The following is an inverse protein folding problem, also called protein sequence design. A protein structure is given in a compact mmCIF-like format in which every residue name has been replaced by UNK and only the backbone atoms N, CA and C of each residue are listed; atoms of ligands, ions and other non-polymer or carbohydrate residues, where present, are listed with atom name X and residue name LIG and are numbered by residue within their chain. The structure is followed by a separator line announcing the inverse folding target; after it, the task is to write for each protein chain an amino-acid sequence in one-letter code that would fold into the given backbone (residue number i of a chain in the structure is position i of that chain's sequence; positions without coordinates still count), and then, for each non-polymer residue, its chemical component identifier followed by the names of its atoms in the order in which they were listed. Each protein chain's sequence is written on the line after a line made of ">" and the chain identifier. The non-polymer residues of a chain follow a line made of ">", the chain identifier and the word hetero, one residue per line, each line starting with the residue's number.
data_IF_501451312564
#
_entry.id   IF_501451312564
#
_cell.length_a   1.000
_cell.length_b   1.000
_cell.length_c   1.000
_cell.angle_alpha   90.00
_cell.angle_beta   90.00
_cell.angle_gamma   90.00
#
_symmetry.space_group_name_H-M   'P 1'
#
loop_
_entity.id
_entity.type
_entity.pdbx_description
1 polymer ?
#
# COMPACT_ATOMS: atom_id res chain seq x y z
N UNK A 1 15.30 30.96 1.32
CA UNK A 1 16.12 30.15 1.96
C UNK A 1 15.28 28.60 1.77
N UNK A 2 15.45 27.49 1.21
CA UNK A 2 14.49 26.57 1.03
C UNK A 2 14.85 25.95 2.30
N UNK A 3 14.11 25.48 3.41
CA UNK A 3 14.61 24.56 4.46
C UNK A 3 15.07 23.05 3.30
N UNK A 4 16.11 22.58 3.49
CA UNK A 4 16.43 21.00 2.88
C UNK A 4 15.88 20.33 3.71
N UNK A 5 14.44 19.56 3.70
CA UNK A 5 13.97 19.01 4.23
C UNK A 5 15.33 17.44 4.37
N UNK A 6 15.54 17.22 5.16
CA UNK A 6 16.67 15.99 5.25
C UNK A 6 15.67 14.82 5.39
N UNK A 7 15.59 14.46 4.47
CA UNK A 7 14.82 12.87 4.58
C UNK A 7 15.72 11.66 5.62
N UNK A 8 14.94 11.89 6.75
CA UNK A 8 15.60 10.73 7.61
C UNK A 8 15.06 9.61 6.98
N UNK A 9 16.19 8.71 6.49
CA UNK A 9 15.64 7.20 6.47
C UNK A 9 15.16 6.05 7.71
N UNK A 10 13.95 7.05 8.55
CA UNK A 10 13.83 6.13 9.64
C UNK A 10 12.93 5.11 8.85
N UNK A 11 12.63 4.10 9.50
CA UNK A 11 11.76 2.90 9.13
C UNK A 11 10.98 3.79 10.04
N UNK A 12 9.42 3.82 9.73
CA UNK A 12 8.44 4.96 10.60
C UNK A 12 8.50 3.39 11.68
N UNK A 13 8.94 3.10 12.91
CA UNK A 13 8.51 2.34 13.88
C UNK A 13 6.89 2.01 13.63
N UNK A 14 6.69 0.57 13.43
CA UNK A 14 5.44 0.25 13.29
C UNK A 14 5.16 0.34 15.16
N UNK A 15 3.74 0.52 15.35
CA UNK A 15 3.66 0.62 16.58
C UNK A 15 3.59 -0.91 16.62
N UNK A 16 3.93 -1.21 18.20
CA UNK A 16 4.64 -2.30 18.54
C UNK A 16 2.74 -2.84 18.53
N UNK A 17 2.77 -4.08 17.97
CA UNK A 17 1.55 -4.69 17.39
C UNK A 17 1.23 -5.38 19.06
N UNK A 18 0.41 -4.64 20.00
CA UNK A 18 0.00 -5.22 21.31
C UNK A 18 -1.54 -6.18 21.22
N UNK A 19 -1.46 -7.04 20.03
CA UNK A 19 -2.59 -8.30 19.91
C UNK A 19 -4.00 -7.42 19.38
N UNK A 20 -4.34 -8.62 18.97
CA UNK A 20 -5.79 -9.06 18.21
C UNK A 20 -6.82 -8.14 18.62
N UNK A 21 -6.78 -7.37 19.68
CA UNK A 21 -7.83 -6.54 20.16
C UNK A 21 -7.79 -5.30 20.25
N UNK A 22 -6.03 -4.63 19.30
CA UNK A 22 -5.83 -3.69 19.50
C UNK A 22 -5.58 -3.26 17.72
N UNK A 23 -6.04 -4.21 17.03
CA UNK A 23 -6.08 -3.99 15.62
C UNK A 23 -7.33 -2.98 15.07
N UNK A 24 -6.78 -2.06 14.04
CA UNK A 24 -7.66 -0.77 13.99
C UNK A 24 -8.73 -1.16 13.54
N UNK A 25 -10.03 -0.88 13.92
CA UNK A 25 -11.81 -1.02 13.08
C UNK A 25 -12.13 -0.60 11.73
N UNK A 26 -10.72 0.27 11.11
CA UNK A 26 -10.84 0.78 10.03
C UNK A 26 -10.61 0.02 9.07
N UNK A 27 -11.36 -0.39 7.67
CA UNK A 27 -10.67 -1.08 6.81
C UNK A 27 -10.46 -0.44 5.68
N UNK A 28 -9.32 -0.74 5.08
CA UNK A 28 -9.08 -0.76 3.86
C UNK A 28 -8.54 -1.44 2.27
N UNK A 29 -9.40 -2.30 3.15
CA UNK A 29 -9.55 -3.79 1.58
C UNK A 29 -10.79 -4.16 2.39
N UNK A 30 -11.67 -3.66 1.69
CA UNK A 30 -13.35 -4.14 1.94
C UNK A 30 -14.01 -5.68 1.54
N UNK A 31 -14.91 -5.89 1.95
CA UNK A 31 -15.76 -6.95 1.08
C UNK A 31 -16.20 -6.46 -0.15
N UNK A 32 -16.18 -7.49 -0.84
CA UNK A 32 -17.07 -7.24 -2.55
C UNK A 32 -15.55 -7.78 -3.47
N UNK A 33 -14.50 -8.48 -2.74
CA UNK A 33 -13.48 -9.35 -3.48
C UNK A 33 -13.95 -10.65 -4.07
N UNK A 34 -13.34 -10.95 -5.48
CA UNK A 34 -13.75 -12.12 -5.82
C UNK A 34 -12.49 -13.57 -5.39
N UNK A 35 -11.91 -13.65 -4.28
CA UNK A 35 -11.27 -14.76 -3.87
C UNK A 35 -12.38 -15.55 -3.69
N UNK A 36 -11.40 -16.81 -2.96
CA UNK A 36 -12.08 -18.16 -3.13
C UNK A 36 -12.65 -17.55 -1.68
N UNK A 37 -13.34 -18.76 -1.19
CA UNK A 37 -14.20 -18.40 0.33
C UNK A 37 -12.63 -18.92 0.77
N UNK A 38 -12.37 -18.13 2.20
CA UNK A 38 -10.99 -18.86 3.23
C UNK A 38 -9.83 -18.69 2.37
N UNK A 39 -10.40 -17.70 1.86
CA UNK A 39 -8.44 -17.24 1.08
C UNK A 39 -8.01 -16.71 1.69
N UNK A 40 -6.77 -17.32 2.02
CA UNK A 40 -5.52 -16.89 3.20
C UNK A 40 -5.06 -15.95 2.86
N UNK A 41 -4.65 -15.65 1.41
CA UNK A 41 -4.13 -14.35 0.66
C UNK A 41 -5.15 -13.08 0.92
N UNK A 42 -6.80 -13.47 1.08
CA UNK A 42 -7.06 -12.37 1.18
C UNK A 42 -7.21 -11.47 2.68
N UNK A 43 -7.21 -12.69 3.82
CA UNK A 43 -6.89 -12.58 4.63
C UNK A 43 -5.49 -11.41 5.29
N UNK A 44 -4.13 -12.08 5.13
CA UNK A 44 -3.01 -12.05 4.71
C UNK A 44 -3.38 -9.92 3.99
N UNK A 45 -3.49 -9.73 3.26
CA UNK A 45 -3.98 -8.55 2.52
C UNK A 45 -4.72 -7.57 3.57
N UNK A 46 -5.44 -7.93 3.89
CA UNK A 46 -6.96 -7.17 4.72
C UNK A 46 -5.92 -7.17 5.58
N UNK A 47 -5.00 -7.73 6.63
CA UNK A 47 -4.36 -7.68 8.17
C UNK A 47 -2.86 -6.56 7.75
N UNK A 48 -2.16 -6.90 6.57
CA UNK A 48 -0.95 -5.96 6.09
C UNK A 48 -1.26 -4.02 5.83
N UNK A 49 -2.62 -4.35 4.96
CA UNK A 49 -3.02 -2.78 4.34
C UNK A 49 -3.53 -2.02 5.91
N UNK A 50 -4.38 -3.12 6.62
CA UNK A 50 -4.70 -2.42 7.71
C UNK A 50 -3.61 -1.86 8.65
N UNK A 51 -2.33 -2.98 9.00
CA UNK A 51 -0.94 -2.31 9.49
C UNK A 51 -0.47 -1.46 8.94
N UNK A 52 -0.60 -1.21 7.84
CA UNK A 52 -0.12 -0.03 6.97
C UNK A 52 -0.86 1.41 7.06
N UNK A 53 -1.72 1.44 7.19
CA UNK A 53 -2.68 2.06 7.54
C UNK A 53 -2.70 2.86 6.33
N UNK A 54 -3.78 4.43 6.43
CA UNK A 54 -4.15 4.50 4.82
C UNK A 54 -3.64 5.73 4.13
N UNK A 55 -2.04 5.66 4.44
CA UNK A 55 -1.30 6.44 3.73
C UNK A 55 -0.11 5.70 2.88
N UNK A 56 -0.97 4.66 2.64
CA UNK A 56 -0.14 3.44 2.12
C UNK A 56 -0.83 3.48 -0.05
N UNK A 57 0.19 2.96 -0.81
CA UNK A 57 0.20 2.71 -1.98
C UNK A 57 0.18 1.43 -2.45
N UNK A 58 -0.68 0.78 -2.71
CA UNK A 58 -0.48 -1.00 -2.94
C UNK A 58 0.16 -1.08 -4.25
N UNK A 59 1.25 -1.92 -4.94
CA UNK A 59 1.50 -2.01 -5.96
C UNK A 59 1.56 -4.08 -6.20
N UNK A 60 0.85 -4.20 -7.19
CA UNK A 60 1.02 -5.76 -6.65
C UNK A 60 1.11 -6.29 -8.38
N UNK A 61 2.21 -7.29 -8.59
CA UNK A 61 2.00 -7.86 -9.93
C UNK A 61 0.75 -8.78 -10.16
N UNK A 62 0.56 -9.21 -11.49
CA UNK A 62 -0.08 -10.03 -11.95
C UNK A 62 -0.08 -11.44 -11.20
N UNK A 63 -1.17 -11.67 -10.19
CA UNK A 63 -1.28 -12.79 -9.32
C UNK A 63 -3.00 -13.19 -8.87
N UNK A 64 -3.78 -14.16 -8.34
CA UNK A 64 -4.72 -14.31 -7.99
C UNK A 64 -5.19 -13.04 -7.05
N UNK A 65 -4.53 -12.39 -6.05
CA UNK A 65 -5.15 -11.17 -5.38
C UNK A 65 -5.53 -10.11 -6.51
N UNK A 66 -5.08 -10.02 -7.08
CA UNK A 66 -4.82 -9.18 -8.21
C UNK A 66 -5.96 -8.99 -9.37
N UNK A 67 -6.12 -10.00 -9.84
CA UNK A 67 -6.68 -10.74 -10.88
C UNK A 67 -7.96 -11.02 -10.09
N UNK A 68 -8.36 -11.37 -9.02
CA UNK A 68 -9.55 -11.49 -8.13
C UNK A 68 -9.97 -10.41 -7.98
N UNK A 69 -9.32 -9.33 -7.76
CA UNK A 69 -10.10 -7.73 -7.33
C UNK A 69 -9.70 -6.15 -8.39
N UNK A 70 -9.76 -7.12 -9.54
CA UNK A 70 -9.87 -5.68 -10.49
C UNK A 70 -10.70 -5.86 -11.40
N UNK A 71 -11.94 -7.01 -11.71
CA UNK A 71 -13.06 -7.09 -12.88
C UNK A 71 -14.02 -6.45 -12.30
N UNK A 72 -14.40 -5.58 -13.35
CA UNK A 72 -15.82 -5.37 -13.48
C UNK A 72 -15.92 -4.04 -12.86
N UNK A 73 -14.84 -3.07 -13.04
CA UNK A 73 -15.43 -1.61 -12.29
C UNK A 73 -15.40 -1.83 -10.42
N UNK A 74 -15.12 -2.44 -10.35
CA UNK A 74 -15.38 -2.42 -8.67
C UNK A 74 -14.22 -3.01 -8.26
N UNK A 75 -13.82 -2.73 -6.68
CA UNK A 75 -12.38 -2.87 -6.23
C UNK A 75 -12.62 -2.30 -4.83
N UNK A 76 -11.93 -3.89 -4.07
CA UNK A 76 -11.77 -3.56 -2.14
C UNK A 76 -10.73 -2.45 -1.97
N UNK A 77 -10.33 -2.35 -2.79
CA UNK A 77 -9.05 -1.14 -2.14
C UNK A 77 -9.63 -0.23 -1.93
N UNK A 78 -9.22 0.68 -0.64
CA UNK A 78 -9.67 1.48 -0.58
C UNK A 78 -8.45 2.62 -0.67
N UNK A 79 -7.10 2.09 -0.59
CA UNK A 79 -6.25 3.38 -0.99
C UNK A 79 -5.85 2.77 -1.91
N UNK A 80 -4.91 4.15 -2.65
CA UNK A 80 -4.55 3.80 -4.15
C UNK A 80 -3.43 2.26 -4.14
N UNK A 81 -4.18 1.79 -5.70
CA UNK A 81 -3.31 0.69 -5.93
C UNK A 81 -3.17 0.73 -7.58
N UNK A 82 -1.96 -0.06 -7.82
CA UNK A 82 -1.87 -0.28 -9.39
C UNK A 82 -1.73 -1.69 -9.54
N UNK A 83 -1.56 -2.12 -10.90
CA UNK A 83 -1.92 -3.31 -10.97
C UNK A 83 -0.84 -3.37 -12.15
N UNK A 84 0.61 -4.00 -11.38
CA UNK A 84 1.55 -4.73 -12.38
C UNK A 84 1.92 -5.98 -13.40
N UNK A 85 2.64 -5.42 -13.93
CA UNK A 85 2.49 -6.84 -14.74
C UNK A 85 3.78 -8.33 -13.76
N UNK A 86 3.30 -9.19 -14.20
CA UNK A 86 3.88 -10.84 -13.35
C UNK A 86 5.53 -10.32 -13.06
N UNK A 87 5.82 -10.32 -11.79
CA UNK A 87 7.51 -10.13 -11.49
C UNK A 87 7.85 -8.33 -10.82
N UNK A 88 6.93 -7.13 -12.06
CA UNK A 88 7.36 -6.60 -11.74
C UNK A 88 7.02 -5.16 -10.55
N UNK A 89 6.13 -5.93 -9.39
CA UNK A 89 5.95 -4.84 -8.30
C UNK A 89 7.17 -4.14 -7.71
N UNK A 90 8.16 -4.75 -7.50
CA UNK A 90 9.62 -4.45 -7.00
C UNK A 90 10.17 -2.87 -7.97
N UNK A 91 10.07 -2.97 -9.19
CA UNK A 91 10.38 -2.27 -10.22
C UNK A 91 9.93 -1.02 -9.62
N UNK A 92 8.50 -1.39 -9.93
CA UNK A 92 7.16 -0.56 -9.86
C UNK A 92 6.97 0.34 -8.95
N UNK A 93 7.32 -0.60 -7.72
CA UNK A 93 7.58 0.27 -6.19
C UNK A 93 8.48 1.30 -6.09
N UNK A 94 9.90 1.19 -6.66
CA UNK A 94 10.86 1.66 -6.58
C UNK A 94 11.18 3.05 -7.14
N UNK A 95 10.31 2.70 -8.45
CA UNK A 95 10.35 3.95 -9.85
C UNK A 95 8.94 4.82 -8.72
N UNK A 96 8.02 4.68 -8.53
CA UNK A 96 7.00 5.27 -7.30
C UNK A 96 6.78 6.19 -5.84
N UNK A 97 8.40 5.30 -5.41
CA UNK A 97 8.69 6.01 -4.56
C UNK A 97 10.26 6.74 -5.29
N UNK A 98 10.64 6.84 -6.09
CA UNK A 98 11.47 7.36 -6.76
C UNK A 98 11.08 8.92 -7.07
N UNK A 99 9.93 8.60 -7.83
CA UNK A 99 8.92 9.60 -8.48
C UNK A 99 8.19 10.79 -7.35
N UNK A 100 7.51 10.05 -6.35
CA UNK A 100 7.17 10.61 -5.22
C UNK A 100 8.20 11.38 -4.44
N UNK A 101 9.02 11.17 -3.87
CA UNK A 101 10.53 11.48 -3.33
C UNK A 101 10.75 12.69 -4.39
N UNK A 102 11.00 12.92 -5.77
CA UNK A 102 11.12 14.05 -6.58
C UNK A 102 10.33 15.33 -6.62
N UNK A 103 8.99 14.91 -6.62
CA UNK A 103 7.92 15.33 -6.21
C UNK A 103 7.48 16.26 -5.02
N UNK A 104 7.94 15.88 -3.56
CA UNK A 104 8.60 16.19 -2.10
C UNK A 104 9.14 17.47 -2.59
N UNK A 105 10.59 16.73 -3.12
CA UNK A 105 11.76 17.76 -3.17
C UNK A 105 11.33 18.94 -4.51
N UNK A 106 10.29 18.90 -5.35
CA UNK A 106 10.35 19.67 -6.23
C UNK A 106 9.48 20.79 -5.52
N UNK A 107 9.15 20.48 -4.42
CA UNK A 107 7.49 21.15 -3.72
C UNK A 107 6.49 21.18 -3.94
N UNK A 108 6.03 20.45 -5.24
CA UNK A 108 4.64 19.69 -5.89
C UNK A 108 3.73 19.05 -4.60
N UNK A 109 4.47 18.39 -3.77
CA UNK A 109 4.07 18.02 -2.99
C UNK A 109 4.38 17.65 -1.58
N UNK A 110 3.07 17.84 -0.23
CA UNK A 110 3.57 18.22 0.83
C UNK A 110 4.72 16.53 1.24
N UNK A 111 6.16 17.34 1.96
CA UNK A 111 6.78 16.45 2.28
C UNK A 111 6.21 15.05 3.52
N UNK A 112 5.23 14.19 3.60
CA UNK A 112 4.88 13.16 4.00
C UNK A 112 4.89 11.73 4.01
N UNK A 113 5.39 10.88 4.71
CA UNK A 113 5.95 9.93 5.04
C UNK A 113 4.56 8.85 4.46
N UNK A 114 4.90 7.81 3.14
CA UNK A 114 4.43 7.17 2.20
C UNK A 114 4.52 5.86 1.89
N UNK A 115 3.69 5.08 2.31
CA UNK A 115 4.28 3.35 2.83
C UNK A 115 3.76 3.03 1.07
N UNK A 116 4.99 2.73 0.33
CA UNK A 116 4.90 1.83 -0.71
C UNK A 116 5.13 0.61 -0.60
N UNK A 117 4.02 -0.39 -0.82
CA UNK A 117 3.97 -2.16 -0.04
C UNK A 117 4.07 -2.40 -1.82
N UNK A 118 5.25 -3.05 -2.09
CA UNK A 118 5.49 -4.04 -3.22
C UNK A 118 4.74 -5.78 -3.26
N UNK A 119 4.47 -6.21 -3.60
CA UNK A 119 3.95 -7.58 -3.51
C UNK A 119 4.43 -8.26 -5.19
#
# INVERSE_FOLDING_TARGET
>A
MAETATFTNEPQALAPFKGVKKVTLEEYFTSGHRTCQGCESALVMKLMVKAAGPRTIVLGSTGCMYVANTTYYTTPWVVPWMHTQLGSSGSAALGTAAGLKALMRKGKMKAEPINSMPR
#
